data_IF_759843001908
#
_entry.id   IF_759843001908
#
_cell.length_a   1.000
_cell.length_b   1.000
_cell.length_c   1.000
_cell.angle_alpha   90.00
_cell.angle_beta   90.00
_cell.angle_gamma   90.00
#
_symmetry.space_group_name_H-M   'P 1'
#
loop_
_entity.id
_entity.type
_entity.pdbx_description
1 polymer ?
#
# COMPACT_ATOMS: atom_id res chain seq x y z
N UNK A 1 19.23 -4.24 24.39
CA UNK A 1 18.25 -4.67 23.36
C UNK A 1 18.67 -5.99 22.32
N UNK A 2 17.88 -6.10 22.31
CA UNK A 2 18.04 -7.36 21.01
C UNK A 2 17.63 -6.63 19.74
N UNK A 3 18.83 -6.91 18.78
CA UNK A 3 18.36 -6.28 17.63
C UNK A 3 17.25 -7.93 17.11
N UNK A 4 16.16 -7.05 16.51
CA UNK A 4 15.74 -8.09 15.33
C UNK A 4 16.31 -8.47 14.31
N UNK A 5 17.01 -9.65 14.51
CA UNK A 5 17.67 -10.69 13.40
C UNK A 5 17.01 -10.79 12.51
N UNK A 6 17.14 -10.61 11.02
CA UNK A 6 16.23 -11.22 9.73
C UNK A 6 15.95 -12.47 9.35
N UNK A 7 15.63 -12.66 9.03
CA UNK A 7 14.82 -14.00 8.79
C UNK A 7 16.10 -14.66 8.58
N UNK A 8 16.83 -14.19 7.43
CA UNK A 8 17.94 -14.95 6.89
C UNK A 8 19.30 -14.87 7.60
N UNK A 9 19.39 -13.87 8.79
CA UNK A 9 20.65 -14.00 9.40
C UNK A 9 20.34 -14.92 10.82
N UNK A 10 19.08 -14.82 11.15
CA UNK A 10 18.38 -16.35 12.03
C UNK A 10 18.82 -17.81 11.33
N UNK A 11 18.66 -17.79 10.06
CA UNK A 11 18.74 -19.32 9.45
C UNK A 11 19.93 -19.50 9.45
N UNK A 12 21.08 -18.23 9.28
CA UNK A 12 22.52 -18.36 9.16
C UNK A 12 23.44 -18.72 10.84
N UNK A 13 22.78 -17.75 11.48
CA UNK A 13 23.10 -17.87 13.16
C UNK A 13 22.79 -19.49 13.42
N UNK A 14 21.20 -20.09 13.55
CA UNK A 14 21.18 -21.20 13.55
C UNK A 14 22.01 -22.42 13.26
N UNK A 15 21.52 -22.50 11.93
CA UNK A 15 23.06 -23.36 10.87
C UNK A 15 24.51 -23.38 11.68
N UNK A 16 25.13 -22.37 12.23
CA UNK A 16 26.34 -22.29 13.01
C UNK A 16 25.84 -22.77 14.60
N UNK A 17 24.57 -22.62 15.22
CA UNK A 17 25.14 -23.81 16.02
C UNK A 17 24.58 -24.83 16.33
N UNK A 18 23.67 -25.17 15.70
CA UNK A 18 23.07 -26.70 15.42
C UNK A 18 23.19 -27.51 14.18
N UNK A 19 24.01 -28.05 14.00
CA UNK A 19 24.34 -29.37 13.10
C UNK A 19 23.41 -29.40 12.26
N UNK A 20 22.42 -30.49 13.03
CA UNK A 20 21.00 -31.22 12.57
C UNK A 20 20.03 -29.88 11.70
N UNK A 21 20.34 -28.80 12.24
CA UNK A 21 19.83 -28.15 11.96
C UNK A 21 19.61 -27.66 10.12
N UNK A 22 21.45 -27.74 10.44
CA UNK A 22 22.32 -26.95 9.87
C UNK A 22 22.11 -28.48 7.73
N UNK A 23 22.45 -29.35 8.52
CA UNK A 23 22.11 -30.73 7.59
C UNK A 23 20.71 -30.78 6.67
N UNK A 24 19.46 -30.55 7.68
CA UNK A 24 18.20 -30.39 7.38
C UNK A 24 18.31 -28.76 5.96
N UNK A 25 18.79 -28.09 6.70
CA UNK A 25 18.31 -26.87 5.79
C UNK A 25 19.54 -27.06 4.58
N UNK A 26 20.15 -27.90 4.13
CA UNK A 26 21.06 -28.31 3.25
C UNK A 26 20.47 -29.15 2.25
N UNK A 27 19.27 -29.74 2.80
CA UNK A 27 19.37 -31.23 2.27
C UNK A 27 17.44 -30.65 1.82
N UNK A 28 17.21 -30.84 2.92
CA UNK A 28 15.44 -29.67 2.10
C UNK A 28 15.30 -28.54 2.55
N UNK A 29 15.89 -26.81 1.93
CA UNK A 29 15.81 -25.48 2.73
C UNK A 29 14.42 -24.86 2.63
N UNK A 30 13.54 -25.45 1.89
CA UNK A 30 12.10 -24.79 2.01
C UNK A 30 11.22 -25.36 3.34
N UNK A 31 10.94 -26.84 3.20
CA UNK A 31 10.91 -27.36 4.87
C UNK A 31 11.32 -27.43 5.60
N UNK A 32 12.79 -27.08 5.56
CA UNK A 32 13.84 -26.75 7.09
C UNK A 32 13.25 -25.05 7.50
N UNK A 33 12.63 -24.16 6.23
CA UNK A 33 12.51 -22.80 6.72
C UNK A 33 11.24 -22.71 7.05
N UNK A 34 9.84 -22.77 6.63
CA UNK A 34 8.80 -23.44 6.77
C UNK A 34 8.62 -24.17 8.11
N UNK A 35 9.09 -25.07 8.75
CA UNK A 35 9.39 -25.67 10.01
C UNK A 35 9.77 -24.78 10.91
N UNK A 36 10.46 -23.74 10.99
CA UNK A 36 11.79 -23.24 11.62
C UNK A 36 10.54 -22.18 11.87
N UNK A 37 9.85 -21.36 11.11
CA UNK A 37 9.46 -20.11 11.31
C UNK A 37 7.89 -20.25 11.34
N UNK A 38 7.14 -21.21 11.24
CA UNK A 38 5.94 -21.69 11.18
C UNK A 38 5.63 -20.44 9.93
N UNK A 39 6.03 -20.86 9.16
CA UNK A 39 5.44 -19.94 7.77
C UNK A 39 5.38 -21.30 6.25
N UNK A 40 4.40 -20.96 5.64
CA UNK A 40 4.35 -21.22 4.26
C UNK A 40 4.73 -20.40 2.94
N UNK A 41 5.93 -20.76 2.69
CA UNK A 41 6.63 -20.13 1.60
C UNK A 41 5.85 -19.88 -0.09
N UNK A 42 5.85 -18.98 -0.59
CA UNK A 42 5.04 -19.57 -2.25
C UNK A 42 5.61 -20.56 -3.11
N UNK A 43 4.84 -21.60 -3.54
CA UNK A 43 5.53 -22.92 -3.62
C UNK A 43 6.15 -22.69 -5.16
N UNK A 44 6.58 -21.39 -6.12
CA UNK A 44 6.71 -21.76 -7.40
C UNK A 44 8.28 -20.95 -7.65
N UNK A 45 9.03 -20.87 -6.19
CA UNK A 45 10.10 -20.35 -5.94
C UNK A 45 11.26 -21.60 -5.44
N UNK A 46 12.41 -21.40 -6.74
CA UNK A 46 13.34 -22.53 -5.46
C UNK A 46 13.93 -21.60 -4.63
N UNK A 47 14.45 -22.52 -3.37
CA UNK A 47 15.85 -22.11 -2.96
C UNK A 47 16.77 -22.83 -2.92
N UNK A 48 17.92 -22.34 -3.33
CA UNK A 48 18.73 -23.00 -3.09
C UNK A 48 20.02 -22.78 -1.56
N UNK A 49 20.71 -23.54 -1.01
CA UNK A 49 21.36 -23.41 -0.01
C UNK A 49 22.80 -24.08 -0.02
N UNK A 50 24.01 -23.34 -0.53
CA UNK A 50 25.32 -23.53 -0.36
C UNK A 50 25.79 -23.15 0.71
N UNK A 51 26.88 -24.02 1.28
CA UNK A 51 27.91 -24.36 1.98
C UNK A 51 29.43 -23.99 1.51
N UNK A 52 29.85 -22.75 1.82
CA UNK A 52 31.29 -22.46 1.95
C UNK A 52 32.18 -23.26 2.43
N UNK A 53 33.33 -23.41 2.00
CA UNK A 53 34.37 -24.46 2.48
C UNK A 53 35.59 -23.53 1.82
N UNK A 54 36.95 -23.91 2.86
CA UNK A 54 38.06 -23.16 2.50
C UNK A 54 39.17 -23.43 1.00
N UNK A 55 38.43 -24.37 0.21
CA UNK A 55 38.79 -24.62 -1.60
C UNK A 55 37.39 -24.11 -2.08
N UNK A 56 36.40 -23.69 -1.98
CA UNK A 56 35.81 -23.26 -2.64
C UNK A 56 35.11 -21.72 -2.71
N UNK A 57 34.85 -20.90 -3.51
CA UNK A 57 34.27 -19.67 -3.66
C UNK A 57 32.65 -19.77 -4.73
N UNK A 58 31.85 -19.32 -4.19
CA UNK A 58 30.72 -19.32 -4.47
C UNK A 58 30.39 -17.52 -5.00
N UNK A 59 29.58 -17.53 -6.84
CA UNK A 59 29.47 -16.29 -7.03
C UNK A 59 28.23 -16.33 -7.53
N UNK A 60 26.89 -15.22 -7.08
CA UNK A 60 25.92 -15.38 -7.20
C UNK A 60 25.42 -14.32 -8.19
N UNK A 61 25.14 -14.45 -9.45
CA UNK A 61 24.73 -13.17 -10.22
C UNK A 61 23.31 -12.92 -10.10
N UNK A 62 23.29 -12.00 -10.00
CA UNK A 62 21.10 -11.33 -9.95
C UNK A 62 21.04 -12.40 -11.30
N UNK A 63 19.62 -12.32 -11.73
CA UNK A 63 19.30 -12.93 -12.81
C UNK A 63 18.99 -11.67 -14.01
N UNK A 64 18.85 -11.86 -15.38
CA UNK A 64 18.85 -10.72 -16.19
C UNK A 64 17.77 -9.44 -15.96
N UNK A 65 17.79 -8.82 -15.85
CA UNK A 65 16.97 -7.58 -15.61
C UNK A 65 15.31 -7.63 -16.71
N UNK A 66 14.18 -7.59 -15.99
CA UNK A 66 12.75 -7.77 -16.85
C UNK A 66 12.56 -6.94 -17.91
N UNK A 67 13.94 -5.44 -17.91
CA UNK A 67 13.58 -4.35 -18.88
C UNK A 67 14.77 -4.54 -19.91
N UNK A 68 14.73 -5.14 -20.79
CA UNK A 68 15.28 -4.92 -21.94
C UNK A 68 16.67 -3.66 -22.21
N UNK A 69 17.63 -3.61 -22.75
CA UNK A 69 18.75 -2.71 -23.00
C UNK A 69 17.82 -1.57 -23.69
N UNK A 70 17.37 -1.82 -24.70
CA UNK A 70 16.57 -0.78 -25.27
C UNK A 70 14.91 -0.04 -24.95
N UNK A 71 14.49 -0.79 -23.64
CA UNK A 71 13.73 -0.08 -22.52
C UNK A 71 14.53 0.75 -22.24
N UNK A 72 15.82 0.27 -21.34
CA UNK A 72 16.33 0.96 -20.21
C UNK A 72 16.86 2.23 -21.42
N UNK A 73 17.68 2.64 -22.33
CA UNK A 73 17.78 3.29 -23.39
C UNK A 73 16.27 4.44 -23.48
N UNK A 74 15.59 3.82 -24.08
CA UNK A 74 14.56 4.68 -24.21
C UNK A 74 13.76 5.23 -23.44
N UNK A 75 13.88 4.84 -21.62
CA UNK A 75 13.76 5.50 -20.31
C UNK A 75 14.86 6.76 -20.39
N UNK A 76 15.97 7.00 -20.39
CA UNK A 76 16.67 8.06 -20.33
C UNK A 76 16.45 8.98 -21.38
N UNK A 77 16.14 8.90 -22.41
CA UNK A 77 15.92 9.59 -23.26
C UNK A 77 14.58 10.57 -23.50
N UNK A 78 13.61 9.60 -22.13
CA UNK A 78 12.06 9.88 -22.50
C UNK A 78 11.56 9.40 -23.60
N UNK A 79 11.53 9.12 -24.44
CA UNK A 79 11.41 9.09 -25.32
C UNK A 79 10.36 7.26 -25.23
N UNK A 80 10.94 6.51 -24.14
CA UNK A 80 9.83 5.12 -23.53
C UNK A 80 8.85 6.00 -22.87
N UNK A 81 9.07 7.05 -22.24
CA UNK A 81 7.65 7.74 -21.67
C UNK A 81 6.61 8.38 -22.94
N UNK A 82 6.99 8.80 -23.66
CA UNK A 82 5.95 9.29 -24.80
C UNK A 82 5.18 8.45 -25.56
N UNK A 83 6.24 6.96 -26.12
CA UNK A 83 5.39 5.91 -26.90
C UNK A 83 4.86 4.89 -26.30
N UNK A 84 5.61 4.78 -24.62
CA UNK A 84 4.71 3.73 -23.81
C UNK A 84 3.82 4.67 -23.18
N UNK A 85 3.56 6.04 -22.84
CA UNK A 85 2.20 6.98 -22.76
C UNK A 85 1.25 6.65 -24.14
N UNK A 86 2.05 6.84 -25.27
CA UNK A 86 1.10 6.31 -26.51
C UNK A 86 0.70 5.19 -27.05
N UNK A 87 1.45 4.32 -26.02
CA UNK A 87 0.74 2.55 -25.98
C UNK A 87 -0.05 2.36 -25.21
N UNK A 88 -0.08 2.80 -23.56
CA UNK A 88 -1.01 2.73 -23.10
C UNK A 88 -2.23 3.73 -23.07
N UNK A 89 -2.09 4.89 -23.13
CA UNK A 89 -2.91 5.71 -23.81
C UNK A 89 -4.26 5.36 -24.72
N UNK A 90 -4.08 4.17 -24.91
CA UNK A 90 -5.08 3.17 -26.10
C UNK A 90 -6.23 2.83 -25.30
N UNK A 91 -6.40 2.85 -24.09
CA UNK A 91 -7.78 2.72 -23.29
C UNK A 91 -8.28 4.16 -23.07
N UNK A 92 -8.72 5.05 -23.40
CA UNK A 92 -9.04 6.05 -22.52
C UNK A 92 -10.67 5.53 -21.43
N UNK A 93 -10.18 6.18 -20.22
CA UNK A 93 -11.19 5.57 -19.38
C UNK A 93 -12.73 6.43 -19.57
N UNK A 94 -13.55 5.90 -19.12
CA UNK A 94 -15.07 6.61 -19.04
C UNK A 94 -15.26 7.91 -18.51
N UNK A 95 -15.90 8.40 -18.98
CA UNK A 95 -15.77 9.90 -18.65
C UNK A 95 -16.37 9.59 -17.25
N UNK A 96 -16.27 10.95 -15.68
CA UNK A 96 -16.28 10.42 -14.80
C UNK A 96 -17.92 10.77 -14.00
N UNK A 97 -18.53 9.67 -13.82
CA UNK A 97 -20.06 9.44 -13.43
C UNK A 97 -20.07 10.62 -12.32
N UNK A 98 -21.90 11.06 -13.09
CA UNK A 98 -21.91 12.10 -12.26
C UNK A 98 -21.99 12.04 -10.78
N UNK A 99 -22.47 12.60 -9.34
CA UNK A 99 -22.26 12.30 -8.05
C UNK A 99 -23.81 11.48 -8.16
N UNK A 100 -23.26 10.40 -7.22
CA UNK A 100 -24.25 9.47 -6.54
C UNK A 100 -25.33 10.44 -5.96
N UNK A 101 -26.84 9.94 -6.46
CA UNK A 101 -27.78 10.35 -6.04
C UNK A 101 -28.15 9.97 -4.57
N UNK A 102 -28.24 10.59 -3.81
CA UNK A 102 -27.51 10.45 -2.27
C UNK A 102 -29.55 9.52 -2.31
N UNK A 103 -29.30 8.27 -1.59
CA UNK A 103 -30.27 7.69 -1.05
C UNK A 103 -31.08 7.79 -0.22
N UNK A 104 -32.42 8.68 -0.10
CA UNK A 104 -33.13 9.39 0.79
C UNK A 104 -32.86 7.82 2.18
N UNK A 105 -32.60 8.29 3.28
CA UNK A 105 -32.51 7.40 4.44
C UNK A 105 -33.84 7.34 4.49
N UNK A 106 -34.45 6.29 5.17
CA UNK A 106 -35.98 6.20 5.89
C UNK A 106 -35.79 6.68 6.40
N UNK A 107 -37.21 7.66 6.92
CA UNK A 107 -36.77 9.00 7.58
C UNK A 107 -36.95 8.84 9.30
N UNK A 108 -36.17 9.70 9.91
CA UNK A 108 -36.42 9.93 11.57
C UNK A 108 -36.28 8.54 12.24
N UNK A 109 -36.46 7.30 12.15
CA UNK A 109 -36.18 6.40 13.32
C UNK A 109 -34.87 6.00 13.38
N UNK A 110 -33.93 6.53 14.55
CA UNK A 110 -32.71 5.99 14.96
C UNK A 110 -32.75 4.46 14.45
N UNK A 111 -32.44 3.91 13.83
CA UNK A 111 -32.00 2.69 13.00
C UNK A 111 -31.51 1.99 13.94
N UNK A 112 -31.96 0.48 14.69
CA UNK A 112 -31.43 -0.50 15.38
C UNK A 112 -30.12 -0.76 14.93
N UNK A 113 -28.79 -0.87 15.79
CA UNK A 113 -27.64 -1.04 15.82
C UNK A 113 -27.22 -2.20 15.05
N UNK A 114 -27.84 -3.17 14.99
CA UNK A 114 -28.15 -4.51 14.49
C UNK A 114 -29.08 -4.52 12.96
N UNK A 115 -29.52 -3.42 12.57
CA UNK A 115 -30.03 -3.16 11.57
C UNK A 115 -29.19 -2.92 10.98
N UNK A 116 -28.72 -1.80 11.10
CA UNK A 116 -27.45 -1.34 10.22
C UNK A 116 -25.86 -1.86 10.07
N UNK A 117 -25.68 -2.93 11.47
CA UNK A 117 -24.48 -3.95 11.20
C UNK A 117 -24.79 -4.95 9.79
N UNK A 118 -26.24 -5.07 9.52
CA UNK A 118 -27.13 -6.41 8.73
C UNK A 118 -26.63 -4.99 6.96
N UNK A 119 -27.23 -3.75 7.10
CA UNK A 119 -26.81 -3.27 5.95
C UNK A 119 -25.50 -2.71 5.66
N UNK A 120 -24.95 -2.89 6.57
CA UNK A 120 -23.11 -2.60 6.23
C UNK A 120 -22.72 -3.82 5.70
N UNK A 121 -22.74 -5.02 6.18
CA UNK A 121 -22.47 -6.43 5.61
C UNK A 121 -22.94 -6.65 3.97
N UNK A 122 -24.33 -5.96 4.20
CA UNK A 122 -25.13 -6.00 2.31
C UNK A 122 -24.10 -5.37 1.74
N UNK A 123 -23.73 -4.14 2.04
CA UNK A 123 -22.85 -3.33 1.48
C UNK A 123 -21.82 -3.67 1.32
N UNK A 124 -20.85 -4.44 1.72
CA UNK A 124 -19.49 -4.99 1.83
C UNK A 124 -19.71 -5.90 0.52
N UNK A 125 -20.82 -6.98 0.08
CA UNK A 125 -20.80 -7.69 -0.55
C UNK A 125 -21.41 -7.33 -1.87
N UNK A 126 -21.91 -6.29 -1.46
CA UNK A 126 -22.32 -5.38 -3.38
C UNK A 126 -21.09 -4.71 -3.37
N UNK A 127 -20.21 -4.45 -2.67
CA UNK A 127 -19.21 -3.72 -2.93
C UNK A 127 -17.95 -4.90 -3.63
N UNK A 128 -17.98 -5.78 -2.90
CA UNK A 128 -16.90 -6.97 -3.50
C UNK A 128 -17.56 -7.61 -4.84
N UNK A 129 -18.74 -7.56 -4.66
CA UNK A 129 -19.42 -7.96 -6.22
C UNK A 129 -18.88 -7.39 -7.42
N UNK A 130 -18.89 -5.76 -7.09
CA UNK A 130 -18.79 -4.84 -8.21
C UNK A 130 -16.64 -4.81 -8.12
N UNK A 131 -16.60 -5.14 -7.50
CA UNK A 131 -14.28 -5.10 -7.22
C UNK A 131 -14.13 -6.45 -8.22
N UNK A 132 -15.17 -7.70 -7.95
CA UNK A 132 -14.74 -8.65 -8.91
C UNK A 132 -15.01 -8.47 -10.31
N UNK A 133 -15.95 -7.47 -10.20
CA UNK A 133 -16.25 -7.59 -12.23
C UNK A 133 -14.75 -6.16 -12.89
N UNK A 134 -14.20 -5.59 -11.93
CA UNK A 134 -13.26 -4.61 -12.24
C UNK A 134 -11.54 -4.83 -12.27
N UNK A 135 -11.41 -5.94 -11.17
CA UNK A 135 -10.29 -6.35 -10.90
C UNK A 135 -10.05 -7.54 -12.07
N UNK A 136 -8.54 -6.88 -13.13
CA UNK A 136 -8.60 -7.82 -14.31
C UNK A 136 -8.11 -9.46 -13.73
N UNK A 137 -8.51 -10.32 -14.74
CA UNK A 137 -7.87 -11.74 -15.05
C UNK A 137 -6.69 -11.95 -14.08
N UNK A 138 -5.86 -11.00 -14.49
CA UNK A 138 -4.54 -11.61 -13.62
C UNK A 138 -4.52 -10.72 -12.52
N UNK A 139 -5.33 -10.30 -12.13
CA UNK A 139 -5.25 -9.83 -10.50
C UNK A 139 -4.68 -8.41 -10.41
N UNK A 140 -4.94 -7.84 -11.06
CA UNK A 140 -4.56 -6.19 -11.21
C UNK A 140 -5.85 -5.25 -11.48
N UNK A 141 -5.45 -4.13 -10.23
CA UNK A 141 -6.78 -3.41 -9.87
C UNK A 141 -6.31 -2.33 -11.39
N UNK A 142 -7.51 -1.63 -11.26
CA UNK A 142 -7.63 -0.40 -12.56
C UNK A 142 -7.78 0.74 -11.72
N UNK A 143 -6.81 1.85 -11.67
CA UNK A 143 -6.72 3.30 -11.32
C UNK A 143 -6.76 4.29 -12.87
N UNK A 144 -7.33 5.43 -12.38
CA UNK A 144 -7.86 6.72 -13.64
C UNK A 144 -6.67 7.41 -13.19
N UNK A 145 -5.85 7.48 -14.10
CA UNK A 145 -4.83 8.79 -14.10
C UNK A 145 -5.67 10.04 -14.74
N UNK A 146 -5.71 11.06 -14.21
CA UNK A 146 -6.05 12.20 -14.73
C UNK A 146 -5.77 13.75 -14.66
N UNK A 147 -5.80 15.09 -15.03
CA UNK A 147 -5.53 16.07 -14.99
C UNK A 147 -6.34 17.00 -14.35
N UNK A 148 -5.86 17.40 -12.69
CA UNK A 148 -6.68 18.06 -12.19
C UNK A 148 -6.67 19.32 -12.40
N UNK A 149 -6.34 20.31 -12.71
CA UNK A 149 -6.22 21.33 -13.42
C UNK A 149 -7.04 21.77 -15.16
N UNK A 150 -6.70 20.56 -15.57
CA UNK A 150 -7.32 20.93 -16.90
C UNK A 150 -8.19 19.67 -17.33
N UNK A 151 -9.46 19.29 -16.92
CA UNK A 151 -10.52 18.67 -17.90
C UNK A 151 -10.67 18.06 -18.51
N UNK A 152 -10.17 18.83 -20.18
CA UNK A 152 -10.11 18.24 -21.35
C UNK A 152 -9.20 17.46 -21.57
N UNK A 153 -7.74 16.88 -20.84
CA UNK A 153 -7.18 16.19 -21.09
C UNK A 153 -7.49 15.06 -20.38
N UNK A 154 -7.51 13.93 -21.60
CA UNK A 154 -8.48 13.07 -21.84
C UNK A 154 -7.58 11.60 -20.60
N UNK A 155 -8.51 11.22 -19.79
CA UNK A 155 -8.58 9.99 -18.50
C UNK A 155 -8.18 9.01 -19.16
N UNK A 156 -7.19 8.11 -18.25
CA UNK A 156 -6.44 7.01 -18.71
C UNK A 156 -6.52 5.93 -17.88
N UNK A 157 -6.72 4.21 -18.22
CA UNK A 157 -6.46 3.77 -17.38
C UNK A 157 -5.27 3.25 -17.29
N UNK A 158 -4.96 2.70 -15.44
CA UNK A 158 -3.39 2.49 -15.31
C UNK A 158 -3.76 1.57 -14.41
N UNK A 159 -2.54 0.12 -14.36
CA UNK A 159 -2.81 -1.05 -13.54
C UNK A 159 -1.01 -1.53 -12.93
N UNK A 160 -1.02 0.25 -11.82
CA UNK A 160 0.39 -0.54 -11.39
C UNK A 160 0.14 -1.19 -10.01
N UNK A 161 1.22 -1.98 -10.05
CA UNK A 161 1.02 -2.86 -8.88
C UNK A 161 0.40 -2.38 -6.99
N UNK A 162 1.48 -1.04 -6.88
CA UNK A 162 1.38 -0.06 -6.40
C UNK A 162 -0.16 -0.19 -5.49
N UNK A 163 -1.05 0.25 -6.96
CA UNK A 163 -2.58 0.26 -6.73
C UNK A 163 -3.20 -1.24 -6.49
N UNK A 164 -2.84 -2.47 -6.94
CA UNK A 164 -3.62 -3.82 -6.25
C UNK A 164 -3.04 -4.05 -4.89
N UNK A 165 -1.58 -3.90 -4.50
CA UNK A 165 -1.25 -3.54 -3.27
C UNK A 165 -2.22 -2.54 -2.23
N UNK A 166 -2.35 -1.56 -2.51
CA UNK A 166 -2.69 -0.60 -1.88
C UNK A 166 -4.36 -0.84 -1.80
N UNK A 167 -5.08 -1.33 -2.28
CA UNK A 167 -6.63 -1.45 -2.28
C UNK A 167 -6.44 -3.22 -1.44
N UNK A 168 -5.75 -3.98 -1.79
CA UNK A 168 -5.91 -6.09 -1.18
C UNK A 168 -5.23 -5.55 0.30
N UNK A 169 -4.74 -4.78 0.87
CA UNK A 169 -4.39 -4.20 2.41
C UNK A 169 -5.89 -4.02 2.96
N UNK A 170 -6.44 -3.14 2.42
CA UNK A 170 -7.68 -2.59 2.74
C UNK A 170 -8.70 -3.90 3.00
N UNK A 171 -8.56 -4.50 1.91
CA UNK A 171 -9.58 -5.85 2.19
C UNK A 171 -9.22 -7.20 2.89
N UNK A 172 -7.87 -7.00 3.51
CA UNK A 172 -7.50 -7.93 4.03
C UNK A 172 -7.90 -8.75 5.31
N UNK A 173 -8.85 -6.93 5.75
CA UNK A 173 -9.50 -7.40 7.30
C UNK A 173 -10.99 -8.40 6.98
N UNK A 174 -11.31 -8.38 5.80
CA UNK A 174 -12.84 -9.37 5.21
C UNK A 174 -12.41 -10.66 4.96
N UNK A 175 -13.41 -11.23 5.94
CA UNK A 175 -13.37 -13.09 6.09
C UNK A 175 -14.62 -13.24 4.80
N UNK A 176 -15.15 -12.46 3.94
CA UNK A 176 -16.15 -12.72 2.71
C UNK A 176 -14.72 -13.38 2.01
N UNK A 177 -15.75 -14.78 1.58
CA UNK A 177 -14.72 -15.43 1.18
C UNK A 177 -14.48 -14.98 -0.91
N UNK A 178 -15.26 -13.83 -1.40
CA UNK A 178 -14.83 -13.39 -2.41
C UNK A 178 -13.50 -12.25 -2.62
N UNK A 179 -13.13 -11.93 -1.36
CA UNK A 179 -12.59 -10.96 -0.52
C UNK A 179 -11.02 -11.53 -0.88
N UNK A 180 -10.93 -12.82 0.19
CA UNK A 180 -9.93 -13.60 -0.01
C UNK A 180 -9.29 -14.29 -1.72
N UNK A 181 -10.47 -14.07 -2.24
CA UNK A 181 -10.00 -14.25 -3.52
C UNK A 181 -9.93 -13.61 -4.69
N UNK A 182 -10.35 -11.94 -4.24
CA UNK A 182 -9.30 -11.04 -5.06
C UNK A 182 -7.91 -10.67 -3.72
N UNK A 183 -7.65 -10.93 -2.83
CA UNK A 183 -6.18 -11.06 -2.45
C UNK A 183 -5.27 -11.95 -3.22
N UNK A 184 -5.59 -13.43 -3.42
CA UNK A 184 -4.92 -14.02 -4.03
C UNK A 184 -4.83 -13.88 -5.44
N UNK A 185 -5.74 -14.00 -6.27
CA UNK A 185 -5.77 -13.38 -7.51
C UNK A 185 -4.47 -12.14 -7.77
N UNK A 186 -4.78 -10.63 -7.00
CA UNK A 186 -3.40 -9.91 -7.07
C UNK A 186 -1.80 -10.29 -6.61
N UNK A 187 -1.76 -11.23 -5.24
CA UNK A 187 -0.63 -11.58 -4.92
C UNK A 187 0.00 -12.45 -6.03
N UNK A 188 -0.58 -13.01 -6.95
CA UNK A 188 0.05 -13.55 -8.03
C UNK A 188 0.71 -12.44 -9.02
N UNK A 189 -0.49 -11.68 -9.29
CA UNK A 189 0.12 -9.76 -10.07
C UNK A 189 1.29 -9.43 -9.52
N UNK A 190 1.37 -9.52 -7.99
CA UNK A 190 2.64 -8.59 -7.70
C UNK A 190 3.38 -10.14 -7.64
N UNK A 191 3.69 -11.16 -7.36
CA UNK A 191 4.90 -11.65 -7.40
C UNK A 191 5.11 -11.84 -9.40
N UNK A 192 4.43 -11.54 -10.11
CA UNK A 192 4.83 -11.82 -11.47
C UNK A 192 5.21 -10.31 -12.16
N UNK A 193 5.01 -9.25 -11.04
CA UNK A 193 5.79 -7.66 -11.07
C UNK A 193 6.68 -7.53 -10.26
N UNK A 194 7.29 -8.26 -9.41
CA UNK A 194 8.20 -8.29 -8.79
C UNK A 194 9.81 -8.21 -10.00
N UNK A 195 10.21 -7.16 -9.58
CA UNK A 195 11.89 -6.69 -10.34
C UNK A 195 13.03 -7.43 -8.73
N UNK A 196 14.37 -8.16 -9.32
CA UNK A 196 15.36 -8.15 -8.62
C UNK A 196 15.84 -7.18 -7.24
N UNK A 197 16.27 -7.25 -6.60
CA UNK A 197 16.09 -8.22 -5.45
C UNK A 197 14.78 -8.35 -4.79
N UNK A 198 13.71 -7.83 -5.35
CA UNK A 198 12.01 -7.71 -4.57
C UNK A 198 11.64 -6.14 -4.45
N UNK A 199 12.06 -5.46 -5.60
CA UNK A 199 11.55 -4.09 -5.95
C UNK A 199 10.32 -3.82 -6.98
N UNK A 200 9.26 -3.05 -6.48
CA UNK A 200 8.81 -2.54 -7.55
C UNK A 200 8.62 -1.06 -8.20
N UNK A 201 8.13 -0.60 -9.48
CA UNK A 201 7.66 0.27 -10.09
C UNK A 201 6.29 0.74 -10.01
N UNK A 202 6.27 1.98 -9.90
CA UNK A 202 4.85 2.48 -10.17
C UNK A 202 4.55 2.40 -12.00
N UNK A 203 5.24 3.07 -12.71
CA UNK A 203 5.39 2.37 -13.90
C UNK A 203 6.41 2.10 -14.51
N UNK A 204 6.39 1.00 -15.57
CA UNK A 204 7.27 0.42 -16.00
C UNK A 204 8.62 1.23 -16.92
N UNK A 205 8.39 2.63 -17.01
CA UNK A 205 9.32 3.59 -17.33
C UNK A 205 9.71 4.51 -16.46
N UNK A 206 9.50 4.26 -15.11
CA UNK A 206 9.71 4.74 -13.75
C UNK A 206 11.12 4.34 -12.97
N UNK A 207 11.62 4.54 -12.53
CA UNK A 207 12.77 3.98 -11.17
C UNK A 207 11.52 3.32 -10.35
N UNK A 208 12.62 2.11 -9.61
CA UNK A 208 11.46 1.15 -8.53
C UNK A 208 11.79 2.29 -7.58
N UNK A 209 10.42 2.50 -6.65
CA UNK A 209 9.82 3.00 -5.35
C UNK A 209 10.03 2.15 -4.15
N UNK A 210 9.96 2.79 -3.25
CA UNK A 210 9.96 2.40 -2.10
C UNK A 210 8.11 2.91 -1.35
N UNK A 211 7.31 3.54 -1.97
CA UNK A 211 5.96 2.98 -2.08
C UNK A 211 5.54 2.06 -2.71
N UNK A 212 5.32 1.81 -3.95
CA UNK A 212 5.32 0.20 -4.11
C UNK A 212 5.96 -0.26 -3.98
N UNK A 213 7.44 -0.95 -3.45
CA UNK A 213 8.05 -1.75 -3.20
C UNK A 213 7.71 -2.03 -1.57
N UNK A 214 7.24 -1.57 -0.66
CA UNK A 214 7.00 -1.52 0.53
C UNK A 214 5.30 -1.75 1.07
N UNK A 215 4.59 -1.65 -0.07
CA UNK A 215 3.00 -2.16 -0.04
C UNK A 215 2.98 -3.64 -0.67
N UNK A 216 3.55 -3.76 -1.91
CA UNK A 216 3.63 -4.96 -2.57
C UNK A 216 4.56 -6.23 -1.85
N UNK A 217 5.46 -5.66 -0.82
CA UNK A 217 6.03 -6.88 0.14
C UNK A 217 5.30 -7.02 1.16
N UNK A 218 4.42 -6.15 1.75
CA UNK A 218 3.62 -6.29 2.76
C UNK A 218 2.25 -7.53 2.22
N UNK A 219 1.60 -7.51 1.43
CA UNK A 219 0.67 -8.32 0.50
C UNK A 219 1.79 -9.59 0.05
N UNK A 220 2.61 -9.98 -0.32
CA UNK A 220 3.38 -11.38 -1.03
C UNK A 220 4.82 -11.30 0.26
N UNK A 221 4.69 -11.50 1.72
CA UNK A 221 5.56 -10.97 2.66
C UNK A 221 6.45 -12.81 2.95
N UNK A 222 5.44 -13.56 2.29
CA UNK A 222 5.93 -15.26 2.00
C UNK A 222 6.51 -15.51 0.84
N UNK A 223 6.46 -14.86 -0.35
CA UNK A 223 7.51 -14.74 -1.22
C UNK A 223 9.30 -14.95 -0.48
N UNK A 224 9.86 -16.28 -1.14
CA UNK A 224 10.99 -16.15 -0.78
C UNK A 224 12.06 -14.48 -0.86
N UNK A 225 12.28 -14.28 -1.74
CA UNK A 225 13.09 -12.84 -1.72
C UNK A 225 12.56 -11.68 -0.95
N UNK A 226 11.19 -11.93 -0.50
CA UNK A 226 10.63 -10.96 0.95
C UNK A 226 11.17 -11.72 2.14
N UNK A 227 10.54 -12.27 2.33
CA UNK A 227 11.06 -13.62 3.63
C UNK A 227 12.09 -13.27 4.07
N UNK A 228 12.87 -13.73 2.72
CA UNK A 228 14.28 -13.74 2.92
C UNK A 228 14.97 -12.06 3.13
N UNK A 229 14.49 -11.14 3.21
CA UNK A 229 14.68 -9.93 2.86
C UNK A 229 15.52 -9.35 1.80
N UNK A 230 15.90 -10.19 0.69
CA UNK A 230 16.48 -9.88 -0.34
C UNK A 230 16.86 -7.97 -1.07
N UNK A 231 15.37 -7.61 -0.32
CA UNK A 231 14.91 -6.06 -0.65
C UNK A 231 15.52 -5.99 0.38
N UNK A 232 15.99 -5.86 1.57
CA UNK A 232 16.23 -4.66 2.33
C UNK A 232 17.56 -4.02 2.36
N UNK A 233 18.68 -4.35 1.57
CA UNK A 233 19.47 -3.90 1.65
C UNK A 233 19.55 -2.78 0.84
N UNK A 234 18.93 -2.67 -0.66
CA UNK A 234 18.63 -1.48 -1.52
C UNK A 234 17.63 -0.54 -0.45
N UNK A 235 16.74 -0.66 -0.08
CA UNK A 235 15.81 0.24 0.89
C UNK A 235 16.30 0.62 1.47
N UNK A 236 17.27 -0.09 2.86
CA UNK A 236 18.03 0.57 3.45
C UNK A 236 19.44 1.29 3.71
N UNK A 237 19.66 1.00 1.88
CA UNK A 237 20.61 2.28 1.38
C UNK A 237 19.97 3.60 1.14
N UNK A 238 18.79 3.32 0.25
CA UNK A 238 17.85 4.83 0.39
C UNK A 238 17.10 5.67 1.17
N UNK A 239 18.62 5.99 1.68
CA UNK A 239 18.05 7.17 2.57
C UNK A 239 18.40 8.58 2.52
N UNK A 240 18.37 9.85 2.93
CA UNK A 240 18.82 11.16 2.77
C UNK A 240 19.62 11.04 4.22
N UNK A 241 20.64 11.96 4.10
CA UNK A 241 21.67 12.54 5.26
C UNK A 241 21.20 12.44 6.74
N UNK A 242 19.41 12.87 6.17
CA UNK A 242 18.85 12.67 7.76
C UNK A 242 18.19 10.99 8.44
N UNK A 243 18.68 10.31 7.71
CA UNK A 243 17.67 9.03 7.95
C UNK A 243 16.54 8.96 7.61
N UNK A 244 15.73 9.41 6.72
CA UNK A 244 14.59 9.30 5.97
C UNK A 244 14.45 8.43 5.05
N UNK A 245 13.46 7.81 4.57
CA UNK A 245 13.64 7.02 3.01
C UNK A 245 13.45 7.91 1.91
N UNK A 246 13.90 8.11 1.20
CA UNK A 246 13.76 8.09 -0.61
C UNK A 246 12.66 7.44 -1.25
N UNK A 247 11.68 8.19 -2.09
CA UNK A 247 10.90 7.30 -2.44
C UNK A 247 11.36 6.81 -3.46
N UNK A 248 12.48 6.96 -4.53
CA UNK A 248 13.32 6.45 -5.83
C UNK A 248 14.19 5.48 -5.49
N UNK A 249 14.19 4.41 -5.89
CA UNK A 249 15.73 3.72 -5.93
C UNK A 249 16.21 3.53 -7.08
N UNK A 250 17.63 4.59 -6.99
CA UNK A 250 18.76 5.15 -7.89
C UNK A 250 19.60 4.25 -8.56
N UNK A 251 19.81 2.71 -8.74
CA UNK A 251 20.66 2.13 -8.55
C UNK A 251 21.66 3.04 -9.74
N UNK A 252 23.21 2.19 -9.89
CA UNK A 252 24.18 2.75 -10.83
C UNK A 252 24.02 3.17 -12.16
N UNK A 253 23.15 2.28 -12.85
CA UNK A 253 22.60 1.68 -13.99
C UNK A 253 21.57 2.12 -14.30
N UNK A 254 20.06 2.64 -13.35
CA UNK A 254 18.85 3.28 -13.32
C UNK A 254 19.14 5.03 -14.28
N UNK A 255 18.05 4.70 -15.17
CA UNK A 255 18.22 6.27 -15.78
C UNK A 255 17.60 6.95 -14.81
N UNK A 256 17.87 8.18 -14.68
CA UNK A 256 17.75 8.89 -13.50
C UNK A 256 16.29 9.96 -14.04
N UNK A 257 15.49 9.25 -14.63
CA UNK A 257 14.37 10.14 -15.42
C UNK A 257 13.05 10.87 -14.37
N UNK A 258 13.45 11.13 -13.21
CA UNK A 258 12.64 11.77 -11.68
C UNK A 258 13.61 12.81 -10.86
N UNK A 259 15.03 12.91 -11.69
CA UNK A 259 15.59 14.21 -11.39
C UNK A 259 14.88 15.87 -11.52
N UNK A 260 14.14 15.73 -12.30
CA UNK A 260 12.89 17.20 -12.39
C UNK A 260 11.99 17.06 -11.43
N UNK A 261 11.69 16.40 -10.71
CA UNK A 261 10.32 15.76 -10.25
C UNK A 261 10.22 15.18 -9.05
N UNK A 262 12.31 14.83 -8.41
CA UNK A 262 12.37 13.61 -7.42
C UNK A 262 11.98 14.43 -6.11
N UNK A 263 11.26 13.60 -4.97
CA UNK A 263 11.36 14.01 -3.94
C UNK A 263 12.33 13.58 -2.92
N UNK A 264 12.73 14.47 -1.72
CA UNK A 264 13.63 13.34 -1.30
C UNK A 264 13.14 13.04 -0.42
N UNK A 265 12.59 13.28 0.36
CA UNK A 265 11.69 12.33 1.56
C UNK A 265 9.70 12.68 1.41
N UNK A 266 9.04 11.46 1.69
CA UNK A 266 7.52 11.87 1.91
C UNK A 266 6.99 10.72 2.88
N UNK A 267 6.02 11.37 3.67
CA UNK A 267 5.67 11.34 4.72
C UNK A 267 5.02 9.79 4.70
N UNK A 268 4.56 9.50 3.78
CA UNK A 268 3.41 7.95 3.27
C UNK A 268 4.45 7.05 2.94
N UNK A 269 5.27 7.31 2.30
CA UNK A 269 6.27 6.31 1.93
C UNK A 269 7.08 6.11 3.33
N UNK A 270 7.19 7.09 3.94
CA UNK A 270 8.16 6.51 5.20
C UNK A 270 7.61 5.65 6.42
N UNK A 271 5.94 6.17 5.95
CA UNK A 271 5.33 5.17 7.11
C UNK A 271 5.24 4.01 6.62
N UNK A 272 4.77 3.24 4.91
CA UNK A 272 4.90 2.33 4.00
C UNK A 272 6.55 1.16 4.23
N UNK A 273 7.26 2.04 4.68
CA UNK A 273 8.86 1.71 5.19
C UNK A 273 8.92 0.86 5.98
N UNK A 274 8.37 2.06 7.39
CA UNK A 274 8.24 1.49 8.49
C UNK A 274 7.00 0.16 8.70
N UNK A 275 5.91 0.57 8.10
CA UNK A 275 5.30 -0.83 8.35
C UNK A 275 5.78 -2.08 7.76
N UNK A 276 6.39 -1.67 6.74
CA UNK A 276 7.29 -3.13 6.14
C UNK A 276 8.26 -3.34 6.65
N UNK A 277 9.48 -2.50 7.13
CA UNK A 277 10.89 -2.73 8.26
C UNK A 277 10.51 -3.09 9.36
N UNK A 278 9.57 -2.46 10.01
CA UNK A 278 9.04 -3.12 10.87
C UNK A 278 10.20 -1.34 12.07
N UNK A 279 10.10 -2.02 13.53
CA UNK A 279 10.59 -0.84 14.75
C UNK A 279 12.40 -1.80 14.50
N UNK A 280 12.95 -0.83 14.21
CA UNK A 280 14.55 -1.53 14.18
C UNK A 280 15.24 -0.06 14.21
N UNK A 281 16.57 -0.09 14.41
CA UNK A 281 17.69 0.84 14.89
C UNK A 281 17.65 1.83 13.44
N UNK A 282 17.56 0.96 12.09
CA UNK A 282 17.23 1.57 10.77
C UNK A 282 16.35 2.59 10.37
N UNK A 283 15.25 2.32 11.03
CA UNK A 283 14.05 3.10 10.81
C UNK A 283 13.69 4.31 11.96
N UNK A 284 14.42 4.74 13.08
CA UNK A 284 14.31 5.26 14.10
C UNK A 284 14.29 6.95 13.87
N UNK A 285 15.65 7.12 12.77
CA UNK A 285 15.47 8.82 12.13
C UNK A 285 13.75 8.84 11.55
N UNK A 286 13.76 7.96 10.77
CA UNK A 286 12.02 7.87 10.23
C UNK A 286 10.96 8.03 10.78
N UNK A 287 10.77 6.95 12.08
CA UNK A 287 10.14 7.03 13.06
C UNK A 287 9.89 8.56 13.92
N UNK A 288 11.30 9.44 14.34
CA UNK A 288 10.91 10.55 15.33
C UNK A 288 10.76 11.45 14.18
N UNK A 289 10.88 10.97 12.71
CA UNK A 289 10.70 12.96 11.83
C UNK A 289 9.19 12.51 11.35
N UNK A 290 8.52 11.67 11.17
CA UNK A 290 6.89 11.16 11.10
C UNK A 290 6.30 11.62 12.16
N UNK A 291 6.97 11.55 13.87
CA UNK A 291 6.51 11.85 14.91
C UNK A 291 6.77 13.39 14.91
N UNK A 292 7.08 13.60 15.03
CA UNK A 292 7.38 15.33 14.84
C UNK A 292 6.79 16.13 13.82
N UNK A 293 6.72 15.84 13.02
CA UNK A 293 5.59 16.16 11.56
C UNK A 293 4.05 15.93 11.96
N UNK A 294 3.47 15.16 13.07
CA UNK A 294 2.21 14.80 13.46
C UNK A 294 2.01 15.84 14.80
N UNK A 295 3.18 15.63 15.49
CA UNK A 295 3.11 16.31 17.15
C UNK A 295 2.99 17.81 16.51
N UNK A 296 3.91 18.17 15.78
CA UNK A 296 3.60 20.04 15.49
C UNK A 296 2.86 20.51 14.46
N UNK A 297 1.95 19.88 14.15
CA UNK A 297 1.13 19.84 13.05
C UNK A 297 1.25 20.00 11.38
N UNK A 298 2.42 19.79 11.31
CA UNK A 298 3.50 19.69 9.96
C UNK A 298 3.00 18.93 8.96
N UNK A 299 2.03 18.55 9.01
CA UNK A 299 1.79 17.07 7.80
C UNK A 299 0.92 17.88 6.32
N UNK A 300 -0.50 19.05 7.03
CA UNK A 300 -0.28 19.47 5.93
C UNK A 300 0.66 20.22 4.41
N UNK A 301 0.23 20.07 3.09
CA UNK A 301 1.53 19.80 2.30
C UNK A 301 2.68 19.29 2.18
N UNK A 302 2.79 18.19 3.17
CA UNK A 302 3.97 17.55 3.32
C UNK A 302 4.21 16.41 2.97
N UNK A 303 3.52 16.14 1.86
CA UNK A 303 3.84 15.11 1.13
C UNK A 303 3.42 15.49 -0.48
N UNK A 304 3.50 15.05 -1.53
CA UNK A 304 3.27 15.46 -3.05
C UNK A 304 2.20 14.68 -3.68
N UNK A 305 2.58 13.49 -3.33
CA UNK A 305 1.72 12.38 -3.70
C UNK A 305 0.24 12.42 -2.55
N UNK A 306 0.00 12.78 -1.36
CA UNK A 306 -1.22 12.07 -0.66
C UNK A 306 -1.76 13.87 -0.76
N UNK A 307 -3.39 14.34 -1.11
CA UNK A 307 -3.82 15.84 -1.10
C UNK A 307 -4.15 15.82 0.47
N UNK A 308 -4.54 14.58 1.08
CA UNK A 308 -4.78 15.80 2.41
C UNK A 308 -4.50 14.82 3.47
N UNK A 309 -4.32 15.21 4.96
CA UNK A 309 -3.55 14.81 6.00
C UNK A 309 -4.27 13.60 6.49
N UNK A 310 -5.36 13.33 6.10
CA UNK A 310 -6.37 11.89 6.82
C UNK A 310 -5.77 11.00 5.73
N UNK A 311 -5.27 10.94 4.36
CA UNK A 311 -4.34 9.84 3.82
C UNK A 311 -3.17 9.66 4.48
N UNK A 312 -2.80 10.74 4.97
CA UNK A 312 -0.99 10.77 5.48
C UNK A 312 -1.34 9.95 7.16
N UNK A 313 -2.45 10.08 7.84
CA UNK A 313 -2.61 9.45 8.77
C UNK A 313 -2.92 8.26 9.06
N UNK A 314 -3.98 7.81 7.73
CA UNK A 314 -4.19 6.80 7.76
C UNK A 314 -2.85 5.84 7.09
N UNK A 315 -1.69 5.64 6.48
CA UNK A 315 -0.81 4.99 6.43
C UNK A 315 0.58 5.00 7.56
N UNK A 316 0.47 6.08 8.40
CA UNK A 316 0.78 5.99 9.79
C UNK A 316 0.37 5.11 10.62
N UNK A 317 -1.39 5.02 10.50
CA UNK A 317 -1.93 4.35 11.15
C UNK A 317 -1.37 2.43 11.17
N UNK A 318 -1.30 2.43 9.64
CA UNK A 318 -1.38 1.46 9.12
C UNK A 318 0.00 0.90 9.91
N UNK A 319 0.76 1.29 9.92
CA UNK A 319 2.29 1.51 10.43
C UNK A 319 2.38 1.04 11.41
N UNK A 320 1.31 1.50 12.46
CA UNK A 320 1.13 1.05 13.86
C UNK A 320 0.82 0.01 13.62
N UNK A 321 -0.14 -0.64 13.22
CA UNK A 321 -0.62 -2.50 13.26
C UNK A 321 0.51 -2.69 12.96
N UNK A 322 1.60 -2.76 11.70
CA UNK A 322 2.25 -3.62 11.10
C UNK A 322 3.60 -3.62 11.85
N UNK A 323 3.61 -2.59 12.80
CA UNK A 323 4.96 -2.29 13.28
C UNK A 323 4.73 -2.14 14.57
N UNK A 324 3.85 -2.57 15.75
CA UNK A 324 3.79 -1.84 17.08
C UNK A 324 4.25 -1.51 17.70
N UNK A 325 5.54 -1.56 17.76
CA UNK A 325 6.08 -0.51 18.70
C UNK A 325 7.00 0.83 17.79
N UNK A 326 6.98 0.88 16.99
CA UNK A 326 7.61 1.85 15.99
C UNK A 326 7.30 3.11 16.59
N UNK A 327 6.07 3.43 16.96
CA UNK A 327 4.87 4.67 16.45
C UNK A 327 3.97 4.71 17.64
N UNK A 328 4.46 3.79 18.27
CA UNK A 328 3.28 3.66 19.84
C UNK A 328 3.16 4.89 20.46
N UNK A 329 3.95 5.93 20.91
CA UNK A 329 4.14 6.86 21.01
C UNK A 329 2.75 7.83 20.83
N UNK A 330 2.74 8.19 19.65
CA UNK A 330 2.11 8.80 18.61
C UNK A 330 0.67 8.43 18.51
N UNK A 331 0.15 6.98 18.84
CA UNK A 331 -1.33 6.54 18.86
C UNK A 331 -1.92 7.75 19.83
N UNK A 332 -1.88 8.26 20.85
CA UNK A 332 -3.39 8.73 21.03
C UNK A 332 -3.12 10.49 20.67
N UNK A 333 -2.14 10.91 20.06
CA UNK A 333 -2.01 12.35 19.21
C UNK A 333 -2.29 11.95 17.99
N UNK A 334 -1.92 10.53 17.24
CA UNK A 334 -2.54 10.64 15.92
C UNK A 334 -4.03 10.50 16.21
N UNK A 335 -4.90 10.03 16.74
CA UNK A 335 -6.19 9.74 17.45
C UNK A 335 -6.79 11.12 17.44
N UNK A 336 -6.35 11.72 18.11
CA UNK A 336 -6.58 13.09 18.48
C UNK A 336 -6.62 13.86 16.76
N UNK A 337 -5.39 14.04 16.17
CA UNK A 337 -5.09 14.50 14.64
C UNK A 337 -6.31 14.41 14.51
N UNK A 338 -6.75 12.91 14.28
CA UNK A 338 -7.75 12.36 13.29
C UNK A 338 -9.44 12.98 13.56
N UNK A 339 -9.53 12.82 14.70
CA UNK A 339 -10.54 13.79 15.35
C UNK A 339 -10.65 15.22 14.75
N UNK A 340 -10.01 15.79 15.37
CA UNK A 340 -9.84 17.25 15.07
C UNK A 340 -10.50 17.59 13.75
N UNK A 341 -10.25 16.73 12.45
CA UNK A 341 -10.52 16.15 10.77
C UNK A 341 -12.26 16.58 11.24
N UNK A 342 -13.06 15.88 12.09
CA UNK A 342 -14.37 15.66 12.33
C UNK A 342 -14.81 16.65 12.26
N UNK A 343 -15.22 17.69 11.18
CA UNK A 343 -16.47 18.45 10.70
C UNK A 343 -17.62 18.63 11.27
N UNK A 344 -18.58 17.42 12.57
CA UNK A 344 -20.05 17.53 13.55
C UNK A 344 -20.20 16.46 12.09
N UNK A 345 -21.47 17.14 12.14
CA UNK A 345 -22.55 16.35 10.72
C UNK A 345 -22.08 16.00 9.26
N UNK A 346 -20.70 16.90 8.85
CA UNK A 346 -20.05 16.86 7.13
C UNK A 346 -19.01 15.36 7.84
N UNK A 347 -19.35 14.79 8.55
CA UNK A 347 -17.58 13.81 8.95
C UNK A 347 -16.25 14.61 8.42
N UNK A 348 -15.72 13.11 7.69
CA UNK A 348 -14.25 13.70 7.61
C UNK A 348 -13.50 14.51 5.96
N UNK A 349 -15.23 14.84 5.67
CA UNK A 349 -15.06 15.40 4.24
C UNK A 349 -15.81 14.77 3.16
N UNK A 350 -14.93 14.28 2.36
CA UNK A 350 -15.72 13.23 1.46
C UNK A 350 -15.47 11.72 1.46
N UNK A 351 -16.26 10.54 1.41
CA UNK A 351 -16.18 9.32 1.54
C UNK A 351 -15.08 8.54 1.50
N UNK A 352 -14.08 8.97 0.83
CA UNK A 352 -12.71 8.14 0.98
C UNK A 352 -12.11 8.85 2.42
N UNK A 353 -12.27 9.86 2.35
CA UNK A 353 -11.93 10.73 3.65
C UNK A 353 -12.39 10.30 4.93
N UNK A 354 -13.63 10.08 4.60
CA UNK A 354 -14.27 9.36 5.86
C UNK A 354 -13.80 7.70 5.79
N UNK A 355 -13.95 6.76 4.36
CA UNK A 355 -13.40 6.18 4.62
C UNK A 355 -11.89 5.79 5.63
N UNK A 356 -11.19 6.19 5.12
CA UNK A 356 -9.36 6.27 5.71
C UNK A 356 -9.43 6.64 7.24
N UNK A 357 -10.04 7.77 7.37
CA UNK A 357 -10.07 8.19 9.38
C UNK A 357 -10.64 7.22 9.92
N UNK A 358 -12.19 6.21 9.34
CA UNK A 358 -12.56 5.30 10.39
C UNK A 358 -11.87 4.14 10.18
N UNK A 359 -10.95 3.71 9.75
CA UNK A 359 -10.33 2.70 9.64
C UNK A 359 -8.94 2.70 10.33
N UNK A 360 -8.35 4.70 10.32
CA UNK A 360 -6.92 4.74 10.79
C UNK A 360 -8.16 4.97 12.48
N UNK A 361 -8.93 5.55 12.68
CA UNK A 361 -9.48 5.14 14.32
C UNK A 361 -9.10 4.14 15.20
N UNK A 362 -9.57 3.11 14.15
CA UNK A 362 -9.57 1.50 14.61
C UNK A 362 -8.26 1.07 14.60
N UNK A 363 -7.38 1.03 13.88
CA UNK A 363 -6.34 1.00 13.80
C UNK A 363 -5.84 1.47 15.11
N UNK A 364 -5.74 2.79 15.59
CA UNK A 364 -5.29 3.22 16.86
C UNK A 364 -6.11 3.07 18.01
N UNK A 365 -7.13 2.66 17.76
CA UNK A 365 -8.10 2.16 18.79
C UNK A 365 -9.02 3.33 19.81
N UNK A 366 -9.43 4.16 18.41
CA UNK A 366 -9.95 5.21 18.98
C UNK A 366 -11.73 5.37 18.48
N UNK A 367 -11.76 4.21 17.86
CA UNK A 367 -13.46 4.51 16.84
C UNK A 367 -14.45 4.46 17.65
N UNK A 368 -14.64 4.11 18.57
CA UNK A 368 -15.09 4.11 19.77
C UNK A 368 -15.73 5.91 20.34
N UNK A 369 -14.72 6.50 19.63
CA UNK A 369 -14.77 8.15 19.95
C UNK A 369 -15.81 8.94 19.08
N UNK A 370 -16.08 7.86 18.18
CA UNK A 370 -16.75 8.64 16.60
C UNK A 370 -18.08 8.01 16.40
N UNK A 371 -19.61 8.59 16.21
CA UNK A 371 -21.08 7.41 15.88
C UNK A 371 -20.80 6.87 14.95
N UNK A 372 -20.57 5.54 15.61
CA UNK A 372 -20.34 4.36 14.44
C UNK A 372 -21.55 4.30 13.60
N UNK A 373 -23.05 4.60 14.16
CA UNK A 373 -24.02 4.91 13.14
C UNK A 373 -23.96 5.58 12.42
N UNK A 374 -23.85 6.79 12.67
CA UNK A 374 -24.02 7.80 11.84
C UNK A 374 -22.62 7.56 10.29
N UNK A 375 -21.74 7.21 10.85
CA UNK A 375 -20.51 6.38 9.73
C UNK A 375 -21.16 5.48 8.94
N UNK A 376 -21.42 4.48 9.18
CA UNK A 376 -22.41 3.36 9.08
C UNK A 376 -23.08 4.08 7.61
N UNK A 377 -24.40 4.61 8.35
CA UNK A 377 -25.05 5.41 7.31
C UNK A 377 -24.46 5.88 5.91
N UNK A 378 -23.60 6.73 6.59
CA UNK A 378 -22.64 7.75 5.22
C UNK A 378 -22.46 6.82 4.66
N UNK A 379 -21.65 5.72 4.65
CA UNK A 379 -20.88 4.73 3.84
C UNK A 379 -22.16 4.22 2.91
N UNK A 380 -22.72 3.37 3.40
CA UNK A 380 -23.95 2.74 2.51
C UNK A 380 -24.49 3.81 2.34
N UNK A 381 -25.13 5.07 2.26
CA UNK A 381 -25.62 5.84 1.30
C UNK A 381 -25.19 6.28 0.23
N UNK A 382 -23.81 6.10 0.45
CA UNK A 382 -22.83 7.07 -0.31
C UNK A 382 -22.71 5.35 -1.52
N UNK A 383 -23.26 4.22 -1.73
CA UNK A 383 -23.06 3.45 -2.69
C UNK A 383 -23.66 3.87 -3.57
N UNK A 384 -23.21 3.12 -5.00
CA UNK A 384 -23.94 3.22 -6.01
C UNK A 384 -24.85 1.97 -6.06
N UNK A 385 -26.29 2.08 -7.34
CA UNK A 385 -26.77 0.81 -7.24
C UNK A 385 -25.98 -0.08 -7.60
N UNK A 386 -24.62 -0.70 -9.04
CA UNK A 386 -23.71 -1.41 -9.60
C UNK A 386 -22.93 -2.01 -7.96
N UNK A 387 -23.19 -1.09 -6.72
CA UNK A 387 -22.25 -1.60 -5.50
C UNK A 387 -21.12 -0.93 -5.84
N UNK A 388 -20.32 -0.09 -6.38
CA UNK A 388 -19.44 1.05 -6.25
C UNK A 388 -19.51 2.03 -5.19
N UNK A 389 -18.51 2.81 -4.81
CA UNK A 389 -18.44 4.20 -4.31
C UNK A 389 -17.93 5.09 -5.13
N UNK A 390 -18.05 6.40 -5.10
CA UNK A 390 -17.58 7.36 -5.90
C UNK A 390 -16.22 7.04 -6.27
N UNK A 391 -15.91 7.43 -7.90
CA UNK A 391 -14.22 7.58 -8.28
C UNK A 391 -14.00 9.45 -7.32
N UNK A 392 -13.12 9.42 -6.05
CA UNK A 392 -12.11 10.07 -5.83
C UNK A 392 -10.38 10.19 -5.96
N UNK A 393 -9.89 11.43 -5.99
CA UNK A 393 -8.73 11.31 -6.11
C UNK A 393 -8.36 10.90 -4.77
N UNK A 394 -7.49 9.54 -4.69
CA UNK A 394 -6.81 8.94 -3.83
C UNK A 394 -5.36 9.62 -3.41
N UNK A 395 -4.67 9.65 -4.63
CA UNK A 395 -3.09 10.50 -4.91
C UNK A 395 -2.69 11.15 -6.02
N UNK A 396 -1.88 11.72 -6.09
CA UNK A 396 -1.30 12.58 -7.62
C UNK A 396 -0.76 13.78 -7.01
N UNK A 397 0.43 14.31 -8.17
CA UNK A 397 0.82 15.63 -7.68
C UNK A 397 -0.19 16.57 -7.74
N UNK A 398 -0.14 17.26 -6.86
CA UNK A 398 -1.25 18.11 -6.86
C UNK A 398 -1.32 19.49 -7.13
N UNK A 399 0.55 19.94 -6.95
CA UNK A 399 1.08 21.02 -7.33
C UNK A 399 2.24 21.28 -8.10
N UNK A 400 2.70 22.61 -8.89
CA UNK A 400 3.54 22.30 -9.34
C UNK A 400 5.03 23.00 -8.18
N UNK A 401 4.75 22.82 -7.47
CA UNK A 401 5.96 23.31 -6.24
C UNK A 401 7.03 21.92 -6.19
N UNK A 402 7.02 20.80 -7.32
CA UNK A 402 7.76 20.08 -7.16
C UNK A 402 8.37 19.56 -8.48
N UNK A 403 8.11 20.98 -9.44
CA UNK A 403 8.70 20.11 -10.96
C UNK A 403 7.87 21.27 -11.66
N UNK A 404 7.70 21.66 -13.27
CA UNK A 404 7.02 22.06 -14.16
C UNK A 404 5.99 20.66 -15.07
N UNK A 405 6.24 19.54 -14.17
CA UNK A 405 5.18 18.40 -14.65
C UNK A 405 4.30 18.35 -13.04
N UNK A 406 3.42 18.76 -13.21
CA UNK A 406 2.61 18.71 -12.31
C UNK A 406 1.09 18.28 -12.00
N UNK A 407 -0.43 18.56 -11.17
CA UNK A 407 -1.65 18.28 -11.21
C UNK A 407 -2.02 16.88 -11.66
N UNK A 408 -1.56 15.97 -11.98
CA UNK A 408 -1.89 14.60 -11.86
C UNK A 408 -2.39 13.97 -10.86
N UNK A 409 -3.49 13.53 -11.09
CA UNK A 409 -4.61 12.75 -10.12
C UNK A 409 -4.57 11.37 -10.34
N UNK A 410 -4.94 10.57 -9.40
CA UNK A 410 -4.83 9.61 -9.80
C UNK A 410 -5.91 8.70 -8.64
N UNK A 411 -7.76 8.09 -9.05
CA UNK A 411 -8.16 7.48 -8.33
C UNK A 411 -9.16 6.40 -9.11
N UNK A 412 -10.03 5.72 -8.63
CA UNK A 412 -10.87 4.58 -9.31
C UNK A 412 -11.88 4.46 -8.04
N UNK A 413 -13.08 3.82 -8.70
CA UNK A 413 -14.43 3.69 -8.06
C UNK A 413 -13.83 2.40 -7.52
N UNK A 414 -13.02 1.40 -7.75
CA UNK A 414 -12.40 0.46 -7.53
C UNK A 414 -11.41 0.75 -5.91
N UNK A 415 -10.86 2.00 -5.92
CA UNK A 415 -9.59 2.48 -4.85
C UNK A 415 -10.91 2.71 -3.95
N UNK A 416 -11.64 3.64 -3.87
CA UNK A 416 -12.67 4.44 -3.06
C UNK A 416 -13.64 2.96 -2.41
N UNK A 417 -14.07 1.74 -3.07
CA UNK A 417 -14.51 1.03 -2.71
C UNK A 417 -13.89 0.19 -1.71
N UNK A 418 -12.59 -0.18 -2.10
CA UNK A 418 -12.04 -1.00 -1.18
C UNK A 418 -11.72 -0.41 0.42
N UNK A 419 -11.34 0.83 0.37
CA UNK A 419 -11.53 1.55 1.60
C UNK A 419 -13.03 1.55 2.18
N UNK A 420 -13.88 1.51 1.37
CA UNK A 420 -15.05 1.51 1.66
C UNK A 420 -16.04 0.61 2.41
N UNK A 421 -15.15 -0.75 2.02
CA UNK A 421 -15.19 -1.96 2.21
C UNK A 421 -14.45 -2.04 3.82
N UNK A 422 -13.16 -1.56 3.89
CA UNK A 422 -12.61 -1.33 4.60
C UNK A 422 -13.17 -0.91 5.98
N UNK A 423 -13.24 0.31 6.04
CA UNK A 423 -14.47 1.03 6.86
C UNK A 423 -15.53 0.54 7.65
N UNK A 424 -16.34 -0.55 6.57
CA UNK A 424 -17.72 -0.89 6.98
C UNK A 424 -17.06 -2.09 7.49
N UNK A 425 -15.92 -3.08 7.28
CA UNK A 425 -15.94 -4.32 8.27
C UNK A 425 -15.93 -3.82 9.63
N UNK A 426 -15.12 -2.67 9.83
CA UNK A 426 -14.65 -1.98 11.25
C UNK A 426 -15.93 -1.72 11.96
N UNK A 427 -16.62 -0.72 11.40
CA UNK A 427 -17.81 -0.53 11.87
C UNK A 427 -18.63 -1.13 11.95
N UNK A 428 -19.10 -2.40 11.33
CA UNK A 428 -20.17 -3.71 11.55
C UNK A 428 -19.72 -4.22 12.55
N UNK A 429 -18.39 -4.52 13.30
CA UNK A 429 -17.74 -5.10 14.08
C UNK A 429 -17.94 -4.53 15.60
N UNK A 430 -18.23 -3.05 15.26
CA UNK A 430 -18.57 -2.24 16.33
C UNK A 430 -20.38 -2.16 16.80
N UNK A 431 -20.87 -1.79 15.83
CA UNK A 431 -22.05 -1.99 15.88
C UNK A 431 -22.86 -3.55 16.65
N UNK A 432 -22.04 -4.81 16.82
CA UNK A 432 -22.58 -5.49 16.93
C UNK A 432 -22.02 -6.04 18.19
N UNK A 433 -21.22 -5.51 18.83
CA UNK A 433 -20.52 -5.07 19.63
C UNK A 433 -21.69 -4.43 21.29
N UNK A 434 -21.96 -3.62 20.81
CA UNK A 434 -22.98 -2.30 21.32
C UNK A 434 -24.48 -3.00 20.92
#
# INVERSE_FOLDING_TARGET
MKKLVGSAEILVSRAGEDRDFRERLLASPRETIEKEFGVTLAGDHEIHVHQETYNATHLVLPPPGKLSEAEREAAKTGAASLEFLRKTMYDPAPPLRPPAVERTTPGERAAASGDLAAAGRESIRRGLDFLGSTVDENGAWSCIRFNIADPNIPRHFERPPFVSALCVLALECSEEPQAKALCAATENYLVDTIEFPGLWRYYRHLPPDLDSTALCSLVIAAHPWIFLERNFPPILANRDEAGRFMTWVLAEDEPDVVSRFRIEADPVVNANVIAYLGDRPETADAQRWLETLVAEDGVDGSSKWYPDAVAIYYAIARAMVRAPTALERLRPILADRILELHAGQEGFGNILQTALAVSALYNVGSLERIDAKCETERIVSSQREDGSWPELLAFGDQELKWGTVGQIGHGAEAVTSAFCIEALERLVEILKAG
#
